data_IF_530548890442
#
_entry.id   IF_530548890442
#
_cell.length_a   1.000
_cell.length_b   1.000
_cell.length_c   1.000
_cell.angle_alpha   90.00
_cell.angle_beta   90.00
_cell.angle_gamma   90.00
#
_symmetry.space_group_name_H-M   'P 1'
#
loop_
_entity.id
_entity.type
_entity.pdbx_description
1 polymer ?
#
# COMPACT_ATOMS: atom_id res chain seq x y z
N UNK A 1 -32.51 -2.60 -6.62
CA UNK A 1 -31.21 -2.70 -6.19
C UNK A 1 -30.64 -1.61 -5.66
N UNK A 2 -30.96 -1.68 -4.24
CA UNK A 2 -30.23 -0.76 -3.09
C UNK A 2 -28.64 -1.39 -2.60
N UNK A 3 -27.87 -0.30 -2.93
CA UNK A 3 -26.47 -0.97 -2.40
C UNK A 3 -26.58 -0.15 -0.87
N UNK A 4 -26.57 -0.45 0.41
CA UNK A 4 -26.06 -0.29 1.43
C UNK A 4 -25.35 0.89 1.24
N UNK A 5 -25.27 1.74 2.18
CA UNK A 5 -24.30 3.01 2.47
C UNK A 5 -22.94 2.69 2.83
N UNK A 6 -22.24 2.89 2.42
CA UNK A 6 -20.37 2.74 2.88
C UNK A 6 -20.59 3.73 4.41
N UNK A 7 -21.04 2.53 5.15
CA UNK A 7 -20.42 2.00 6.71
C UNK A 7 -18.90 2.57 6.54
N UNK A 8 -18.44 3.25 7.13
CA UNK A 8 -17.23 3.75 6.89
C UNK A 8 -15.94 2.80 7.59
N UNK A 9 -15.19 2.60 6.56
CA UNK A 9 -14.02 1.36 6.93
C UNK A 9 -13.49 1.91 8.51
N UNK A 10 -13.77 1.76 9.17
CA UNK A 10 -13.43 2.12 11.04
C UNK A 10 -13.49 0.50 11.23
N UNK A 11 -12.65 -0.41 10.52
CA UNK A 11 -12.14 -1.74 10.70
C UNK A 11 -10.93 -1.25 11.90
N UNK A 12 -10.79 -1.35 12.84
CA UNK A 12 -10.06 -0.92 13.88
C UNK A 12 -8.22 -2.48 13.48
N UNK A 13 -7.98 -2.00 12.38
CA UNK A 13 -6.82 -2.60 11.99
C UNK A 13 -6.32 -3.57 12.84
N UNK A 14 -6.29 -5.11 12.85
CA UNK A 14 -5.72 -5.62 13.85
C UNK A 14 -4.08 -5.21 13.82
N UNK A 15 -4.08 -4.86 15.03
CA UNK A 15 -2.49 -4.41 15.68
C UNK A 15 -1.50 -5.79 15.49
N UNK A 16 -0.25 -5.04 15.20
CA UNK A 16 0.66 -6.67 15.11
C UNK A 16 0.88 -6.95 16.47
N UNK A 17 0.26 -8.52 16.55
CA UNK A 17 0.86 -8.62 18.06
C UNK A 17 2.08 -9.01 18.29
N UNK A 18 3.23 -8.48 17.49
CA UNK A 18 4.15 -8.50 17.79
C UNK A 18 4.96 -7.38 17.77
N UNK A 19 6.17 -7.03 18.81
CA UNK A 19 6.83 -6.07 18.85
C UNK A 19 7.72 -5.33 17.17
N UNK A 20 7.81 -4.55 17.61
CA UNK A 20 8.56 -3.53 16.18
C UNK A 20 10.00 -4.49 16.44
N UNK A 21 10.17 -4.93 17.20
CA UNK A 21 11.60 -5.90 17.09
C UNK A 21 11.77 -7.01 16.12
N UNK A 22 10.48 -7.55 17.37
CA UNK A 22 10.47 -8.58 16.37
C UNK A 22 9.83 -8.71 15.04
N UNK A 23 9.48 -7.81 14.63
CA UNK A 23 8.59 -7.45 12.92
C UNK A 23 10.12 -7.35 11.86
N UNK A 24 11.27 -6.33 12.96
CA UNK A 24 12.21 -6.22 12.08
C UNK A 24 13.32 -7.46 11.85
N UNK A 25 13.33 -8.14 13.04
CA UNK A 25 14.32 -9.52 12.91
C UNK A 25 13.17 -10.30 12.20
N UNK A 26 11.97 -10.81 11.81
CA UNK A 26 11.01 -11.64 10.94
C UNK A 26 11.40 -10.75 9.67
N UNK A 27 11.50 -9.61 9.28
CA UNK A 27 11.27 -9.32 7.70
C UNK A 27 12.85 -8.79 7.34
N UNK A 28 13.82 -9.54 8.30
CA UNK A 28 15.39 -9.01 8.35
C UNK A 28 15.92 -7.62 7.58
N UNK A 29 15.35 -6.91 7.89
CA UNK A 29 15.16 -5.57 7.57
C UNK A 29 16.05 -4.61 7.69
N UNK A 30 16.53 -3.52 7.15
CA UNK A 30 17.65 -2.74 8.19
C UNK A 30 17.28 -0.89 7.59
N UNK A 31 17.22 -0.01 7.83
CA UNK A 31 16.59 1.48 7.76
C UNK A 31 17.37 1.46 6.67
N UNK A 32 16.30 2.30 5.98
CA UNK A 32 16.54 2.83 4.68
C UNK A 32 17.45 3.92 4.83
N UNK A 33 19.14 3.84 4.01
CA UNK A 33 19.46 5.50 4.53
C UNK A 33 19.37 6.24 3.36
N UNK A 34 19.29 5.69 1.57
CA UNK A 34 19.28 6.25 -0.01
C UNK A 34 18.06 6.55 -0.26
N UNK A 35 18.10 7.12 -1.37
CA UNK A 35 16.74 6.15 -2.52
C UNK A 35 17.62 5.31 -2.77
N UNK A 36 18.68 4.96 -3.27
CA UNK A 36 18.71 3.43 -3.60
C UNK A 36 18.40 2.22 -2.70
N UNK A 37 18.62 2.25 -1.85
CA UNK A 37 17.85 1.81 -0.96
C UNK A 37 16.51 1.33 -0.88
N UNK A 38 16.02 1.97 -1.11
CA UNK A 38 14.16 2.45 -1.75
C UNK A 38 13.83 1.64 -3.09
N UNK A 39 15.35 1.54 -4.08
CA UNK A 39 14.87 0.92 -5.53
C UNK A 39 15.02 -0.85 -5.49
N UNK A 40 13.59 -1.10 -6.25
CA UNK A 40 13.29 -2.67 -6.71
C UNK A 40 12.61 -2.49 -7.44
N UNK A 41 12.76 -3.84 -8.04
CA UNK A 41 12.38 -4.68 -9.22
C UNK A 41 10.91 -4.81 -8.91
N UNK A 42 10.13 -4.02 -8.75
CA UNK A 42 8.22 -3.85 -8.17
C UNK A 42 7.38 -4.33 -8.98
N UNK A 43 7.74 -3.70 -10.19
CA UNK A 43 6.90 -3.77 -11.43
C UNK A 43 7.70 -4.88 -12.67
N UNK A 44 6.70 -6.01 -12.89
CA UNK A 44 7.41 -7.07 -13.55
C UNK A 44 7.90 -6.16 -15.60
N UNK A 45 6.81 -4.69 -15.79
CA UNK A 45 7.27 -4.39 -17.21
C UNK A 45 6.61 -2.88 -16.94
N UNK A 46 6.93 -1.88 -17.82
CA UNK A 46 6.64 -0.59 -18.04
C UNK A 46 4.55 -0.48 -18.35
N UNK A 47 4.13 -1.32 -18.52
CA UNK A 47 3.23 -1.44 -19.27
C UNK A 47 2.11 -1.99 -17.42
N UNK A 48 2.93 -2.79 -16.22
CA UNK A 48 2.32 -3.30 -15.53
C UNK A 48 2.28 -1.81 -14.71
N UNK A 49 3.23 -1.10 -14.46
CA UNK A 49 3.43 0.49 -14.11
C UNK A 49 2.62 1.64 -14.42
N UNK A 50 2.04 1.39 -16.49
CA UNK A 50 1.06 2.11 -16.95
C UNK A 50 -0.67 2.33 -15.94
N UNK A 51 -0.47 1.00 -15.79
CA UNK A 51 -1.84 0.29 -15.23
C UNK A 51 -2.35 0.33 -14.33
N UNK A 52 -0.78 0.38 -13.25
CA UNK A 52 -0.87 1.09 -11.77
C UNK A 52 -1.57 2.47 -11.73
N UNK A 53 -0.88 3.40 -12.52
CA UNK A 53 -0.67 4.44 -12.24
C UNK A 53 -2.14 5.13 -12.73
N UNK A 54 -2.55 4.56 -14.11
CA UNK A 54 -4.39 4.82 -14.21
C UNK A 54 -5.03 4.46 -13.28
N UNK A 55 -5.11 2.99 -12.65
CA UNK A 55 -6.15 3.25 -11.89
C UNK A 55 -5.96 3.79 -10.43
N UNK A 56 -4.42 4.21 -10.08
CA UNK A 56 -4.29 5.47 -8.61
C UNK A 56 -4.86 6.64 -9.44
N UNK A 57 -4.72 6.65 -10.19
CA UNK A 57 -5.07 8.31 -11.04
C UNK A 57 -7.02 8.49 -10.85
N UNK A 58 -7.64 7.24 -11.59
CA UNK A 58 -9.20 7.21 -11.84
C UNK A 58 -9.69 7.15 -9.95
N UNK A 59 -9.26 6.22 -9.19
CA UNK A 59 -9.40 6.21 -8.09
C UNK A 59 -9.20 7.54 -7.04
N UNK A 60 -8.44 8.27 -7.11
CA UNK A 60 -8.07 9.79 -6.79
C UNK A 60 -8.95 10.59 -6.80
N UNK A 61 -9.35 10.46 -8.64
CA UNK A 61 -10.42 11.60 -8.98
C UNK A 61 -11.74 11.17 -8.55
N UNK A 62 -12.37 10.31 -8.44
CA UNK A 62 -13.61 9.82 -7.62
C UNK A 62 -13.92 10.17 -6.17
N UNK A 63 -12.82 10.21 -5.33
CA UNK A 63 -12.92 10.70 -4.27
C UNK A 63 -13.03 12.46 -4.19
N UNK A 64 -12.34 13.18 -5.16
CA UNK A 64 -12.37 14.43 -5.32
C UNK A 64 -13.48 14.97 -6.37
N UNK A 65 -14.81 14.26 -6.87
CA UNK A 65 -16.06 14.45 -7.57
C UNK A 65 -17.75 14.06 -6.51
#
# INVERSE_FOLDING_TARGET
MSVPASEGFSHPQPRPRLSVEELLAAKNTQPIRSLDDLAADTFESDEELEEFLAFTYAERRRDAA
#
